data_IF_247727947744
#
_entry.id   IF_247727947744
#
_cell.length_a   1.000
_cell.length_b   1.000
_cell.length_c   1.000
_cell.angle_alpha   90.00
_cell.angle_beta   90.00
_cell.angle_gamma   90.00
#
_symmetry.space_group_name_H-M   'P 1'
#
loop_
_entity.id
_entity.type
_entity.pdbx_description
1 polymer ?
#
# COMPACT_ATOMS: atom_id res chain seq x y z
N UNK A 1 -1.74 -29.41 -49.27
CA UNK A 1 -2.43 -29.30 -47.99
C UNK A 1 -1.48 -29.97 -47.21
N UNK A 2 -0.84 -28.72 -46.75
CA UNK A 2 0.52 -28.76 -46.00
C UNK A 2 0.16 -28.49 -44.26
N UNK A 3 0.65 -29.36 -43.56
CA UNK A 3 0.13 -29.77 -41.95
C UNK A 3 1.39 -28.44 -41.41
N UNK A 4 0.96 -27.57 -41.16
CA UNK A 4 1.34 -26.17 -40.39
C UNK A 4 1.53 -27.01 -38.80
N UNK A 5 2.03 -28.00 -38.15
CA UNK A 5 1.99 -28.01 -37.28
C UNK A 5 3.64 -27.05 -36.54
N UNK A 6 2.97 -25.68 -36.19
CA UNK A 6 3.61 -24.58 -35.59
C UNK A 6 4.20 -25.69 -33.95
N UNK A 7 5.29 -25.88 -33.73
CA UNK A 7 6.02 -26.51 -32.91
C UNK A 7 5.69 -24.99 -31.63
N UNK A 8 4.52 -24.77 -31.10
CA UNK A 8 4.82 -23.28 -29.99
C UNK A 8 5.81 -23.94 -29.40
N UNK A 9 7.56 -23.46 -29.59
CA UNK A 9 8.54 -23.30 -28.41
C UNK A 9 8.22 -22.62 -27.16
N UNK A 10 7.39 -23.38 -25.97
CA UNK A 10 7.77 -23.32 -24.86
C UNK A 10 9.11 -23.22 -24.37
N UNK A 11 9.45 -21.42 -24.02
CA UNK A 11 10.37 -20.87 -23.90
C UNK A 11 11.19 -21.51 -22.63
N UNK A 12 11.97 -22.94 -22.91
CA UNK A 12 12.56 -23.23 -21.71
C UNK A 12 13.21 -22.68 -20.34
N UNK A 13 13.35 -21.63 -20.83
CA UNK A 13 13.76 -20.77 -19.40
C UNK A 13 13.13 -20.37 -18.25
N UNK A 14 11.66 -20.07 -18.88
CA UNK A 14 10.29 -19.47 -18.11
C UNK A 14 9.92 -20.49 -18.27
N UNK A 15 9.75 -21.83 -16.72
CA UNK A 15 8.99 -22.82 -16.17
C UNK A 15 7.69 -21.81 -16.17
N UNK A 16 5.96 -22.82 -16.08
CA UNK A 16 4.91 -21.52 -15.39
C UNK A 16 4.92 -22.16 -14.23
N UNK A 17 6.15 -23.00 -13.30
CA UNK A 17 6.10 -22.62 -11.63
C UNK A 17 7.00 -21.32 -11.51
N UNK A 18 7.70 -21.02 -12.02
CA UNK A 18 8.48 -19.53 -12.25
C UNK A 18 7.28 -18.23 -12.53
N UNK A 19 6.80 -18.03 -13.11
CA UNK A 19 5.61 -17.40 -13.51
C UNK A 19 4.75 -17.18 -12.23
N UNK A 20 3.97 -18.44 -11.91
CA UNK A 20 3.41 -18.42 -10.32
C UNK A 20 3.89 -18.00 -9.30
N UNK A 21 5.34 -18.07 -8.93
CA UNK A 21 6.04 -17.76 -8.36
C UNK A 21 6.20 -15.93 -8.47
N UNK A 22 6.61 -15.75 -9.44
CA UNK A 22 6.54 -14.12 -9.76
C UNK A 22 5.35 -13.65 -9.57
N UNK A 23 4.50 -14.02 -9.97
CA UNK A 23 3.14 -13.65 -9.71
C UNK A 23 2.43 -13.62 -8.12
N UNK A 24 2.60 -14.34 -7.52
CA UNK A 24 2.49 -14.14 -5.84
C UNK A 24 3.45 -13.47 -5.66
N UNK A 25 4.68 -13.65 -5.68
CA UNK A 25 5.33 -12.36 -4.95
C UNK A 25 5.33 -10.92 -5.26
N UNK A 26 4.88 -10.67 -6.80
CA UNK A 26 4.46 -9.65 -7.50
C UNK A 26 3.40 -8.98 -6.65
N UNK A 27 2.26 -9.59 -6.35
CA UNK A 27 1.09 -8.97 -5.35
C UNK A 27 1.73 -8.81 -3.99
N UNK A 28 2.50 -9.69 -3.53
CA UNK A 28 3.02 -9.94 -2.06
C UNK A 28 3.80 -8.17 -1.94
N UNK A 29 4.48 -8.36 -3.10
CA UNK A 29 5.32 -6.72 -3.31
C UNK A 29 4.93 -5.75 -3.19
N UNK A 30 3.43 -5.73 -3.98
CA UNK A 30 2.44 -4.56 -4.29
C UNK A 30 2.04 -5.01 -2.90
N UNK A 31 1.46 -5.45 -1.95
CA UNK A 31 1.30 -5.20 -0.62
C UNK A 31 2.04 -4.78 0.19
N UNK A 32 2.99 -5.13 -0.13
CA UNK A 32 4.33 -4.56 0.88
C UNK A 32 4.79 -2.93 0.92
N UNK A 33 4.50 -2.62 -0.37
CA UNK A 33 4.83 -1.40 -1.04
C UNK A 33 3.48 -0.59 -0.94
N UNK A 34 1.94 -0.76 -0.48
CA UNK A 34 1.40 -0.57 0.15
C UNK A 34 0.93 -0.16 1.15
N UNK A 35 1.41 -0.95 2.87
CA UNK A 35 1.73 -1.26 3.78
C UNK A 35 2.68 -0.10 4.28
N UNK A 36 3.70 -0.12 3.39
CA UNK A 36 4.86 0.81 4.17
C UNK A 36 4.31 2.13 3.61
N UNK A 37 3.87 2.12 2.60
CA UNK A 37 3.23 3.71 2.18
C UNK A 37 2.41 4.08 3.31
N UNK A 38 1.30 3.32 3.28
CA UNK A 38 0.18 3.52 4.63
C UNK A 38 1.13 4.03 5.79
N UNK A 39 2.45 3.52 6.43
CA UNK A 39 2.91 4.28 7.59
C UNK A 39 3.90 4.83 7.65
N UNK A 40 4.35 5.48 6.09
CA UNK A 40 5.21 6.11 5.86
C UNK A 40 4.04 7.41 5.97
N UNK A 41 2.83 7.38 5.30
CA UNK A 41 2.36 8.57 5.13
C UNK A 41 1.67 9.03 6.96
N UNK A 42 1.02 8.04 7.52
CA UNK A 42 0.39 8.52 8.30
C UNK A 42 1.49 8.82 9.59
N UNK A 43 2.32 8.23 10.03
CA UNK A 43 4.06 8.70 10.74
C UNK A 43 4.11 10.13 9.90
N UNK A 44 4.57 10.66 8.80
CA UNK A 44 4.45 11.64 8.40
C UNK A 44 3.65 12.64 8.29
N UNK A 45 2.37 12.49 7.68
CA UNK A 45 1.76 13.46 8.35
C UNK A 45 1.50 13.53 10.37
N UNK A 46 1.43 12.56 10.81
CA UNK A 46 1.08 13.13 12.35
C UNK A 46 2.38 14.22 12.67
N UNK A 47 3.62 13.67 12.28
CA UNK A 47 4.90 14.51 12.53
C UNK A 47 4.41 16.12 12.29
N UNK A 48 4.20 16.19 10.97
CA UNK A 48 3.90 17.60 10.62
C UNK A 48 2.53 18.43 11.31
N UNK A 49 1.58 17.42 10.82
CA UNK A 49 0.47 18.00 11.89
C UNK A 49 0.57 18.47 13.28
N UNK A 50 1.23 17.48 13.80
CA UNK A 50 1.58 18.16 15.79
C UNK A 50 3.09 18.67 16.05
N UNK A 51 3.79 18.52 15.23
CA UNK A 51 5.53 18.95 15.85
C UNK A 51 6.04 20.34 14.59
N UNK A 52 5.80 19.79 13.30
CA UNK A 52 6.55 20.61 12.24
C UNK A 52 5.86 22.01 12.03
N UNK A 53 4.43 21.71 11.76
CA UNK A 53 3.19 22.63 11.29
C UNK A 53 2.29 22.27 12.32
N UNK A 54 2.19 22.91 13.61
CA UNK A 54 0.91 22.63 14.67
C UNK A 54 -0.02 23.68 14.05
N UNK A 55 -1.09 22.71 14.77
CA UNK A 55 -2.32 23.35 13.75
C UNK A 55 -2.95 23.94 15.13
N UNK A 56 -3.46 25.35 14.62
CA UNK A 56 -4.31 26.42 15.68
C UNK A 56 -5.74 25.67 16.15
N UNK A 57 -6.69 25.60 17.12
CA UNK A 57 -7.42 24.96 17.56
C UNK A 57 -8.63 25.64 17.12
N UNK A 58 -9.82 25.45 16.82
CA UNK A 58 -11.13 25.50 16.75
C UNK A 58 -10.92 26.40 15.50
N UNK A 59 -10.86 25.38 14.41
CA UNK A 59 -10.34 26.39 12.88
C UNK A 59 -11.52 26.12 12.42
N UNK A 60 -12.89 25.77 12.38
CA UNK A 60 -13.70 25.08 11.86
C UNK A 60 -13.41 24.38 10.67
N UNK A 61 -14.21 23.39 10.31
CA UNK A 61 -14.21 22.25 9.68
C UNK A 61 -13.70 22.31 8.68
N UNK A 62 -14.08 23.34 7.37
CA UNK A 62 -13.33 23.49 6.36
C UNK A 62 -12.20 24.37 6.21
N UNK A 63 -11.81 25.01 7.47
CA UNK A 63 -10.10 25.34 7.44
C UNK A 63 -9.17 24.04 7.87
N UNK A 64 -10.03 23.51 8.57
CA UNK A 64 -9.59 22.08 9.29
C UNK A 64 -9.03 21.25 8.22
N UNK A 65 -10.13 21.00 7.07
CA UNK A 65 -9.77 19.91 5.47
C UNK A 65 -8.79 21.08 4.99
N UNK A 66 -8.98 22.49 4.29
CA UNK A 66 -7.57 22.69 3.84
C UNK A 66 -6.67 22.37 4.38
N UNK A 67 -6.21 22.76 5.79
CA UNK A 67 -5.32 22.94 6.10
C UNK A 67 -4.59 21.18 5.42
N UNK A 68 -5.35 19.84 6.28
CA UNK A 68 -5.39 18.97 5.96
C UNK A 68 -4.65 18.43 4.69
N UNK A 69 -5.13 19.22 3.43
CA UNK A 69 -4.96 18.76 1.69
C UNK A 69 -3.50 19.54 2.25
N UNK A 70 -3.39 20.79 2.59
CA UNK A 70 -1.75 20.96 2.66
C UNK A 70 -0.89 20.34 3.23
N UNK A 71 -1.22 19.68 4.50
CA UNK A 71 0.14 18.83 5.21
C UNK A 71 -0.03 17.72 3.96
N UNK A 72 -0.66 16.63 4.06
CA UNK A 72 -0.81 15.91 2.69
C UNK A 72 -0.27 16.24 1.69
N UNK A 73 -0.27 17.16 0.89
CA UNK A 73 0.65 17.45 -0.14
C UNK A 73 2.24 17.55 0.19
N UNK A 74 2.29 18.33 1.03
CA UNK A 74 3.87 18.26 1.57
C UNK A 74 4.70 17.44 1.67
N UNK A 75 3.47 16.30 2.60
CA UNK A 75 4.39 14.58 2.94
C UNK A 75 4.08 13.74 1.67
N UNK A 76 3.28 14.11 0.82
CA UNK A 76 3.95 13.66 -0.81
C UNK A 76 4.74 13.85 -1.30
N UNK A 77 4.90 15.36 -1.21
CA UNK A 77 6.26 15.93 -2.03
C UNK A 77 7.86 15.01 -1.22
N UNK A 78 7.62 15.02 -0.05
CA UNK A 78 9.04 14.39 0.90
C UNK A 78 8.65 13.11 0.54
N UNK A 79 7.90 12.24 -0.16
CA UNK A 79 7.62 10.80 -0.46
C UNK A 79 8.18 11.01 -1.66
N UNK A 80 8.78 11.66 -2.67
CA UNK A 80 9.38 11.50 -3.87
C UNK A 80 10.99 11.07 -3.21
N UNK A 81 11.90 11.88 -1.74
CA UNK A 81 12.92 11.73 -1.69
C UNK A 81 13.30 9.84 -1.07
N UNK A 82 12.00 9.85 -0.47
CA UNK A 82 12.08 8.49 0.02
C UNK A 82 11.63 6.91 -0.26
N UNK A 83 11.15 7.55 -2.16
CA UNK A 83 10.06 6.29 -3.00
C UNK A 83 11.57 5.09 -3.02
N UNK A 84 12.71 5.39 -3.44
CA UNK A 84 13.85 4.18 -4.25
C UNK A 84 13.91 3.42 -2.50
N UNK A 85 13.89 3.59 -0.82
CA UNK A 85 14.37 2.79 0.14
C UNK A 85 12.63 2.27 0.64
N UNK A 86 11.93 2.63 -0.05
CA UNK A 86 10.23 2.59 0.19
C UNK A 86 10.10 1.26 -0.99
N UNK A 87 10.53 1.09 -2.01
CA UNK A 87 10.58 0.19 -2.99
C UNK A 87 11.21 -0.66 -2.60
N UNK A 88 12.83 -0.15 -2.47
CA UNK A 88 13.78 -1.53 -1.66
C UNK A 88 13.45 -2.28 -0.50
N UNK A 89 12.55 -1.88 0.35
CA UNK A 89 12.33 -2.02 1.88
C UNK A 89 10.60 -2.76 1.17
N UNK A 90 9.67 -2.61 0.07
CA UNK A 90 8.84 -3.27 -0.17
C UNK A 90 9.15 -4.51 -0.85
N UNK A 91 10.58 -4.93 -1.26
CA UNK A 91 11.38 -5.99 -2.13
C UNK A 91 11.59 -6.99 -1.00
N UNK A 92 12.51 -6.37 0.43
CA UNK A 92 13.03 -6.90 1.05
C UNK A 92 11.75 -7.61 1.74
N UNK A 93 10.91 -7.06 2.22
CA UNK A 93 9.78 -7.45 3.07
C UNK A 93 8.98 -8.12 2.44
N UNK A 94 9.17 -8.57 1.25
CA UNK A 94 7.66 -9.21 0.20
C UNK A 94 7.46 -10.78 0.76
N UNK A 95 9.12 -11.24 1.23
CA UNK A 95 8.49 -13.38 1.65
C UNK A 95 7.38 -13.02 3.21
N UNK A 96 8.26 -11.94 3.79
CA UNK A 96 7.42 -11.65 5.30
C UNK A 96 5.73 -11.77 4.77
N UNK A 97 5.11 -10.35 4.00
CA UNK A 97 4.31 -9.99 3.47
C UNK A 97 3.32 -10.97 2.92
N UNK A 98 4.43 -11.98 2.15
CA UNK A 98 3.07 -12.71 1.84
C UNK A 98 3.23 -14.32 2.94
N UNK A 99 3.95 -14.47 3.74
CA UNK A 99 3.29 -15.39 5.01
C UNK A 99 2.40 -14.77 5.52
N UNK A 100 2.20 -13.51 6.18
CA UNK A 100 1.19 -12.84 6.40
C UNK A 100 -0.26 -12.51 5.93
N UNK A 101 0.18 -12.70 4.49
CA UNK A 101 -1.24 -12.76 4.05
C UNK A 101 -1.35 -13.91 3.67
N UNK A 102 -0.74 -15.37 3.24
CA UNK A 102 -0.90 -16.51 3.47
C UNK A 102 -2.06 -16.82 5.05
N UNK A 103 -1.37 -16.26 6.21
CA UNK A 103 -1.80 -16.41 7.45
C UNK A 103 -3.35 -15.92 7.69
N UNK A 104 -3.44 -14.70 7.03
CA UNK A 104 -4.46 -13.82 7.43
C UNK A 104 -5.46 -14.31 6.54
N UNK A 105 -5.25 -15.18 5.29
CA UNK A 105 -6.30 -15.42 4.38
C UNK A 105 -6.79 -16.59 5.19
N UNK A 106 -6.06 -17.44 5.81
CA UNK A 106 -6.77 -18.96 6.57
C UNK A 106 -6.93 -18.03 7.47
N UNK A 107 -6.76 -17.73 8.41
CA UNK A 107 -7.30 -16.81 9.69
C UNK A 107 -8.95 -16.55 9.97
N UNK A 108 -8.69 -15.68 8.50
CA UNK A 108 -10.24 -15.35 8.25
C UNK A 108 -10.40 -15.79 7.09
N UNK A 109 -10.46 -16.97 7.13
CA UNK A 109 -11.40 -18.10 5.96
C UNK A 109 -11.52 -17.05 4.55
N UNK A 110 -10.80 -16.40 4.51
CA UNK A 110 -11.01 -15.82 2.89
C UNK A 110 -10.73 -16.82 1.73
N UNK A 111 -11.75 -17.29 0.99
CA UNK A 111 -11.88 -18.03 -0.11
C UNK A 111 -10.41 -17.92 -1.18
N UNK A 112 -9.87 -16.88 -1.00
CA UNK A 112 -8.28 -16.68 -1.78
C UNK A 112 -7.61 -15.35 -1.32
N UNK A 113 -6.29 -15.64 -1.52
CA UNK A 113 -5.63 -14.65 -0.86
C UNK A 113 -5.96 -12.78 -1.78
N UNK A 114 -6.38 -13.08 -2.62
CA UNK A 114 -6.86 -11.74 -3.36
C UNK A 114 -8.00 -11.00 -2.88
N UNK A 115 -8.70 -12.16 -2.08
CA UNK A 115 -10.12 -11.33 -1.74
C UNK A 115 -9.10 -10.81 0.35
N UNK A 116 -8.45 -11.60 0.54
CA UNK A 116 -7.43 -10.85 1.58
C UNK A 116 -6.67 -10.12 1.31
N UNK A 117 -5.81 -9.52 0.32
CA UNK A 117 -5.64 -8.31 -0.18
C UNK A 117 -5.94 -7.31 -0.32
N UNK A 118 -7.76 -7.56 -1.14
CA UNK A 118 -8.27 -6.33 -1.25
C UNK A 118 -8.82 -5.86 0.63
N UNK A 119 -9.27 -6.76 1.28
CA UNK A 119 -9.43 -6.61 2.72
C UNK A 119 -8.31 -5.79 3.50
N UNK A 120 -6.99 -6.14 3.47
CA UNK A 120 -6.13 -5.25 3.58
C UNK A 120 -5.76 -3.52 2.48
N UNK A 121 -6.38 -3.93 1.66
CA UNK A 121 -6.08 -2.23 1.13
C UNK A 121 -7.61 -1.60 1.43
N UNK A 122 -8.25 -2.36 1.69
CA UNK A 122 -9.92 -1.77 2.32
C UNK A 122 -9.52 -1.24 3.61
N UNK A 123 -8.62 -2.04 4.11
CA UNK A 123 -8.15 -1.70 5.73
C UNK A 123 -6.87 -0.46 5.80
N UNK A 124 -6.30 0.11 5.32
CA UNK A 124 -5.52 0.86 4.68
C UNK A 124 -6.22 2.25 4.11
N UNK A 125 -7.15 2.34 3.09
CA UNK A 125 -7.45 3.56 2.95
C UNK A 125 -8.92 3.18 3.94
N UNK A 126 -9.85 2.59 4.72
CA UNK A 126 -10.68 2.89 6.15
C UNK A 126 -9.33 3.68 7.03
N UNK A 127 -8.32 3.51 7.50
CA UNK A 127 -7.40 4.19 8.30
C UNK A 127 -6.95 5.78 7.64
N UNK A 128 -7.08 5.80 6.09
CA UNK A 128 -6.67 7.03 5.78
C UNK A 128 -8.03 7.93 5.90
N UNK A 129 -8.96 7.60 6.00
CA UNK A 129 -10.23 8.49 5.77
C UNK A 129 -10.89 8.35 6.92
N UNK A 130 -10.00 7.33 8.04
CA UNK A 130 -10.68 8.02 9.70
C UNK A 130 -9.60 9.14 10.02
N UNK A 131 -8.55 8.84 9.89
CA UNK A 131 -7.66 9.35 10.25
C UNK A 131 -7.68 11.03 9.65
N UNK A 132 -8.27 11.74 8.42
CA UNK A 132 -8.74 12.67 7.68
C UNK A 132 -10.21 12.93 8.49
N UNK A 133 -11.05 11.91 9.21
CA UNK A 133 -12.34 12.55 9.53
C UNK A 133 -12.00 12.97 11.42
N UNK A 134 -11.21 11.89 12.15
CA UNK A 134 -10.73 12.07 13.55
C UNK A 134 -9.61 13.33 13.23
N UNK A 135 -8.94 14.13 12.46
CA UNK A 135 -7.70 15.08 12.62
C UNK A 135 -8.79 16.24 12.23
N UNK A 136 -9.80 16.20 11.31
CA UNK A 136 -10.85 17.37 10.73
C UNK A 136 -11.82 17.87 11.85
N UNK A 137 -12.28 16.73 12.51
CA UNK A 137 -13.16 16.92 13.72
C UNK A 137 -12.74 17.40 15.05
N UNK A 138 -11.72 16.74 15.08
CA UNK A 138 -10.99 17.34 16.53
C UNK A 138 -10.41 19.13 16.66
N UNK A 139 -10.13 19.04 15.03
CA UNK A 139 -9.71 21.01 14.74
C UNK A 139 -10.80 21.67 14.48
N UNK A 140 -11.82 20.83 13.71
CA UNK A 140 -13.26 22.13 13.85
C UNK A 140 -13.51 23.10 14.50
#
# INVERSE_FOLDING_TARGET
>A
MLDKNGTSKKNPFVSEELLKKLKRYGVSGVLSYGLLNTVYYTIAFLLVWFYVAPAPGKMGYLAAAERFLKVMAMVWAGSQVTKLMRIGGAVALAPIVDRGLSWFTVKCKFESQGKAFGALVGMCLGLALMLFIVVTLLWA
#
